data_IF_627029186085
#
_entry.id   IF_627029186085
#
_cell.length_a   1.000
_cell.length_b   1.000
_cell.length_c   1.000
_cell.angle_alpha   90.00
_cell.angle_beta   90.00
_cell.angle_gamma   90.00
#
_symmetry.space_group_name_H-M   'P 1'
#
loop_
_entity.id
_entity.type
_entity.pdbx_description
1 polymer ?
#
# COMPACT_ATOMS: atom_id res chain seq x y z
N UNK A 1 -20.45 35.94 -15.53
CA UNK A 1 -19.33 35.28 -14.51
C UNK A 1 -19.71 33.51 -14.93
N UNK A 2 -18.87 33.20 -14.84
CA UNK A 2 -18.19 31.44 -14.83
C UNK A 2 -18.43 31.09 -14.14
N UNK A 3 -19.32 30.00 -13.51
CA UNK A 3 -19.66 29.17 -12.60
C UNK A 3 -19.03 27.79 -12.71
N UNK A 4 -17.73 28.05 -12.23
CA UNK A 4 -17.11 26.59 -12.16
C UNK A 4 -17.42 25.45 -11.26
N UNK A 5 -18.31 24.90 -11.91
CA UNK A 5 -18.70 22.98 -11.73
C UNK A 5 -17.72 22.45 -11.47
N UNK A 6 -17.05 22.02 -9.96
CA UNK A 6 -16.47 21.35 -9.37
C UNK A 6 -16.70 19.97 -9.62
N UNK A 7 -16.46 19.00 -10.58
CA UNK A 7 -16.83 17.72 -10.49
C UNK A 7 -15.82 16.91 -9.58
N UNK A 8 -17.11 16.26 -8.68
CA UNK A 8 -16.89 15.91 -7.54
C UNK A 8 -17.14 14.03 -8.00
N UNK A 9 -15.97 13.79 -7.95
CA UNK A 9 -16.03 12.21 -8.28
C UNK A 9 -16.45 11.29 -7.33
N UNK A 10 -17.73 11.05 -6.98
CA UNK A 10 -18.25 10.14 -6.24
C UNK A 10 -17.38 8.82 -6.89
N UNK A 11 -16.45 7.88 -6.18
CA UNK A 11 -16.09 6.61 -6.98
C UNK A 11 -17.06 5.95 -5.92
N UNK A 12 -17.26 4.95 -6.71
CA UNK A 12 -18.35 3.64 -5.95
C UNK A 12 -16.92 2.87 -5.16
N UNK A 13 -17.39 2.32 -3.82
CA UNK A 13 -16.88 1.91 -2.99
C UNK A 13 -16.07 0.55 -3.04
N UNK A 14 -15.82 -0.49 -4.48
CA UNK A 14 -15.51 -1.52 -4.32
C UNK A 14 -14.67 -1.95 -6.09
N UNK A 15 -13.89 -1.09 -6.59
CA UNK A 15 -13.58 -0.98 -7.43
C UNK A 15 -12.42 -0.18 -7.85
N UNK A 16 -11.61 -0.66 -6.88
CA UNK A 16 -10.17 -0.37 -7.32
C UNK A 16 -9.40 -1.01 -8.36
N UNK A 17 -10.25 -1.26 -9.40
CA UNK A 17 -9.24 -1.64 -10.98
C UNK A 17 -9.76 0.20 -11.73
N UNK A 18 -8.20 0.60 -11.76
CA UNK A 18 -8.09 1.38 -13.04
C UNK A 18 -7.72 0.40 -13.79
N UNK A 19 -9.07 0.69 -14.52
CA UNK A 19 -8.86 0.41 -16.31
C UNK A 19 -8.37 1.09 -16.85
N UNK A 20 -6.81 1.41 -17.16
CA UNK A 20 -6.46 2.25 -18.08
C UNK A 20 -6.74 1.41 -19.59
N UNK A 21 -7.89 2.45 -20.57
CA UNK A 21 -7.56 1.41 -21.56
C UNK A 21 -6.66 1.54 -22.06
N UNK A 22 -5.88 0.15 -22.51
CA UNK A 22 -5.37 -0.39 -23.72
C UNK A 22 -5.74 0.07 -24.94
N UNK A 23 -4.97 1.05 -25.31
CA UNK A 23 -4.93 1.96 -26.29
C UNK A 23 -3.59 1.19 -27.22
N UNK A 24 -3.28 0.78 -28.44
CA UNK A 24 -1.91 -0.17 -29.15
C UNK A 24 -1.86 0.73 -29.75
N UNK A 25 -0.62 1.86 -29.30
CA UNK A 25 0.20 2.65 -30.34
C UNK A 25 1.55 1.42 -30.32
N UNK A 26 1.23 0.68 -31.72
CA UNK A 26 1.69 1.31 -32.92
C UNK A 26 3.14 2.63 -32.78
N UNK A 27 4.23 1.87 -32.91
CA UNK A 27 5.23 2.62 -32.90
C UNK A 27 5.24 3.90 -33.84
N UNK A 28 5.27 5.28 -33.79
CA UNK A 28 5.69 6.09 -34.64
C UNK A 28 6.81 6.70 -33.76
N UNK A 29 8.19 6.65 -34.20
CA UNK A 29 9.31 7.35 -33.90
C UNK A 29 9.14 9.38 -34.50
N UNK A 30 9.22 10.16 -34.26
CA UNK A 30 9.46 10.94 -35.09
C UNK A 30 10.21 12.08 -34.02
N UNK A 31 11.57 11.76 -33.56
CA UNK A 31 12.66 12.65 -33.15
C UNK A 31 12.10 13.91 -34.46
N UNK A 32 12.12 14.69 -33.77
CA UNK A 32 12.35 16.45 -34.34
C UNK A 32 13.21 16.88 -33.24
N UNK A 33 14.61 17.39 -34.01
CA UNK A 33 15.65 18.14 -33.29
C UNK A 33 15.14 19.89 -33.79
N UNK A 34 15.37 20.35 -32.78
CA UNK A 34 15.48 21.73 -32.65
C UNK A 34 15.39 22.39 -30.94
N UNK A 35 15.93 22.44 -30.40
CA UNK A 35 16.57 23.77 -29.25
C UNK A 35 17.57 23.87 -29.02
N UNK A 36 18.30 24.80 -29.18
CA UNK A 36 19.80 25.00 -28.48
C UNK A 36 19.26 26.06 -27.71
N UNK A 37 19.38 26.14 -26.17
CA UNK A 37 19.58 26.71 -25.26
C UNK A 37 21.20 26.69 -24.21
N UNK A 38 21.55 27.43 -24.92
CA UNK A 38 23.44 28.11 -23.98
C UNK A 38 22.47 28.83 -22.67
N UNK A 39 23.23 27.84 -21.88
CA UNK A 39 22.79 28.44 -20.46
C UNK A 39 24.57 27.86 -19.75
N UNK A 40 24.88 29.26 -19.12
CA UNK A 40 26.05 29.11 -18.51
C UNK A 40 26.66 27.79 -17.49
N UNK A 41 27.67 27.11 -17.02
CA UNK A 41 28.51 26.23 -16.41
C UNK A 41 28.42 26.98 -15.19
N UNK A 42 28.17 26.55 -14.28
CA UNK A 42 29.22 27.04 -13.02
C UNK A 42 28.34 25.67 -12.06
N UNK A 43 29.63 24.94 -11.68
CA UNK A 43 30.25 24.31 -10.61
C UNK A 43 28.89 23.52 -9.50
N UNK A 44 28.76 21.60 -10.76
CA UNK A 44 28.35 20.55 -9.99
C UNK A 44 29.82 19.69 -9.74
N UNK A 45 30.01 19.77 -8.32
CA UNK A 45 30.58 19.17 -7.57
C UNK A 45 29.95 17.48 -7.51
N UNK A 46 30.72 16.67 -8.09
CA UNK A 46 30.47 15.29 -8.57
C UNK A 46 30.25 14.07 -7.05
N UNK A 47 28.99 14.45 -7.10
CA UNK A 47 28.88 13.08 -5.77
C UNK A 47 28.57 11.88 -6.51
N UNK A 48 29.37 11.07 -7.06
CA UNK A 48 29.76 9.68 -7.48
C UNK A 48 30.27 9.20 -6.30
N UNK A 49 29.42 8.26 -5.55
CA UNK A 49 29.61 7.14 -4.83
C UNK A 49 28.21 6.66 -3.72
N UNK A 50 27.35 6.36 -4.84
CA UNK A 50 26.05 5.27 -4.07
C UNK A 50 25.23 4.68 -4.63
N UNK A 51 25.91 4.22 -5.69
CA UNK A 51 24.71 4.00 -6.79
C UNK A 51 24.94 2.13 -6.92
N UNK A 52 26.08 1.63 -6.52
CA UNK A 52 26.35 0.50 -6.35
C UNK A 52 26.17 -0.29 -5.39
N UNK A 53 26.19 0.06 -4.17
CA UNK A 53 25.42 -0.88 -3.11
C UNK A 53 24.16 -1.30 -2.64
N UNK A 54 23.54 -0.25 -3.50
CA UNK A 54 21.70 -0.53 -3.52
C UNK A 54 21.50 -1.70 -4.95
N UNK A 55 22.15 -1.72 -5.51
CA UNK A 55 22.25 -3.03 -6.73
C UNK A 55 22.57 -4.21 -6.21
N UNK A 56 23.03 -4.46 -5.00
CA UNK A 56 23.70 -5.47 -5.07
C UNK A 56 22.80 -6.17 -3.68
N UNK A 57 21.79 -5.11 -2.74
CA UNK A 57 21.34 -5.56 -1.54
C UNK A 57 19.78 -6.24 -2.21
N UNK A 58 19.07 -5.28 -3.84
CA UNK A 58 17.80 -6.10 -4.52
C UNK A 58 18.10 -7.26 -5.03
N UNK A 59 19.02 -7.85 -5.05
CA UNK A 59 19.42 -9.25 -6.29
C UNK A 59 19.97 -10.29 -5.29
N UNK A 60 20.33 -9.90 -4.56
CA UNK A 60 20.70 -10.66 -3.28
C UNK A 60 19.54 -11.64 -2.62
N UNK A 61 18.68 -11.03 -2.13
CA UNK A 61 17.44 -11.12 -1.79
C UNK A 61 16.32 -11.43 -2.30
N UNK A 62 16.54 -11.46 -4.10
CA UNK A 62 15.09 -12.27 -4.44
C UNK A 62 16.01 -13.80 -5.16
N UNK A 63 17.78 -13.72 -4.71
CA UNK A 63 17.75 -15.49 -4.87
C UNK A 63 17.16 -16.35 -4.26
N UNK A 64 17.19 -15.62 -2.65
CA UNK A 64 16.76 -16.50 -1.44
C UNK A 64 15.40 -16.83 -1.31
N UNK A 65 14.28 -16.20 -2.39
CA UNK A 65 12.79 -16.21 -2.11
C UNK A 65 12.42 -17.19 -2.69
N UNK A 66 13.30 -17.81 -4.27
CA UNK A 66 13.33 -18.33 -4.95
C UNK A 66 13.31 -20.12 -4.64
N UNK A 67 14.18 -20.25 -3.92
CA UNK A 67 14.59 -21.78 -3.21
C UNK A 67 14.08 -22.58 -2.38
N UNK A 68 12.58 -21.53 -1.37
CA UNK A 68 12.10 -21.90 -0.31
C UNK A 68 10.73 -22.67 -0.89
N UNK A 69 10.69 -22.16 -2.00
CA UNK A 69 9.32 -22.83 -3.14
C UNK A 69 9.55 -24.06 -3.49
N UNK A 70 10.67 -25.36 -3.64
CA UNK A 70 10.68 -26.58 -3.99
C UNK A 70 10.74 -27.41 -2.88
N UNK A 71 10.33 -27.18 -2.04
CA UNK A 71 11.06 -28.78 -0.91
C UNK A 71 9.10 -28.73 -0.01
N UNK A 72 8.63 -28.74 -0.48
CA UNK A 72 6.74 -28.67 -0.27
C UNK A 72 6.02 -29.52 -1.03
N UNK A 73 6.50 -30.70 -1.79
CA UNK A 73 5.69 -31.16 -2.48
C UNK A 73 6.13 -33.26 -1.95
N UNK A 74 5.12 -34.00 -1.85
CA UNK A 74 5.43 -35.31 -1.50
C UNK A 74 5.80 -35.78 0.44
N UNK A 75 3.92 -35.15 0.91
CA UNK A 75 3.79 -36.16 1.80
C UNK A 75 2.00 -36.35 1.61
N UNK A 76 1.72 -37.54 0.78
CA UNK A 76 0.76 -38.26 0.47
C UNK A 76 0.49 -39.09 1.58
N UNK A 77 -0.41 -39.00 2.51
CA UNK A 77 -0.95 -40.11 3.40
C UNK A 77 -2.26 -40.32 2.62
N UNK A 78 -2.47 -41.46 2.48
CA UNK A 78 -3.96 -42.08 2.15
C UNK A 78 -4.62 -42.22 3.39
N UNK A 79 -6.18 -41.71 3.28
CA UNK A 79 -6.74 -41.90 4.41
C UNK A 79 -8.17 -42.81 3.67
N UNK A 80 -8.76 -43.79 4.02
CA UNK A 80 -9.76 -44.41 3.40
C UNK A 80 -11.24 -43.57 4.01
N UNK A 81 -12.42 -43.48 3.15
CA UNK A 81 -13.55 -43.12 3.56
C UNK A 81 -14.07 -43.66 4.65
N UNK A 82 -14.42 -43.21 5.58
CA UNK A 82 -15.42 -43.74 6.95
C UNK A 82 -16.64 -42.90 6.74
N UNK A 83 -17.61 -43.40 6.54
CA UNK A 83 -19.56 -43.54 6.63
C UNK A 83 -19.33 -42.32 7.59
N UNK A 84 -19.88 -41.53 7.27
CA UNK A 84 -20.47 -40.54 8.23
C UNK A 84 -22.32 -40.99 8.20
N UNK A 85 -22.18 -41.18 9.58
CA UNK A 85 -24.00 -40.99 10.13
C UNK A 85 -24.49 -40.03 10.11
N UNK A 86 -26.03 -39.97 9.51
CA UNK A 86 -26.77 -38.65 9.00
C UNK A 86 -27.64 -38.72 11.03
N UNK A 87 -26.89 -37.72 11.24
CA UNK A 87 -28.14 -37.24 12.54
C UNK A 87 -28.38 -36.19 12.63
N UNK A 88 -29.60 -36.36 11.69
CA UNK A 88 -30.77 -35.39 11.64
C UNK A 88 -31.11 -34.54 13.25
N UNK A 89 -30.59 -33.23 13.47
CA UNK A 89 -30.49 -32.51 14.82
C UNK A 89 -31.73 -31.41 14.33
N UNK A 90 -32.36 -31.47 15.26
CA UNK A 90 -33.20 -30.06 15.35
C UNK A 90 -33.05 -28.95 15.28
N UNK A 91 -33.43 -28.03 14.41
CA UNK A 91 -32.85 -26.75 14.56
C UNK A 91 -34.02 -26.07 15.74
N UNK A 92 -33.17 -26.13 16.76
CA UNK A 92 -33.79 -25.44 17.76
C UNK A 92 -33.17 -23.71 17.39
N UNK A 93 -34.27 -22.64 17.17
CA UNK A 93 -34.03 -21.32 16.89
C UNK A 93 -33.77 -20.59 18.61
N UNK A 94 -32.54 -20.20 18.38
CA UNK A 94 -31.50 -19.78 19.35
C UNK A 94 -32.18 -18.35 19.55
N UNK A 95 -33.28 -18.38 20.65
CA UNK A 95 -33.65 -16.99 21.31
C UNK A 95 -32.73 -16.84 22.15
N UNK A 96 -31.73 -15.97 22.19
CA UNK A 96 -30.62 -15.75 23.19
C UNK A 96 -29.98 -14.34 22.28
N UNK A 97 -30.62 -13.16 23.15
CA UNK A 97 -30.57 -11.85 23.21
C UNK A 97 -29.39 -11.63 24.17
N UNK A 98 -28.27 -12.44 23.96
CA UNK A 98 -26.78 -12.47 24.44
C UNK A 98 -26.29 -10.92 23.51
N UNK A 99 -26.30 -10.03 23.92
CA UNK A 99 -26.06 -8.62 23.08
C UNK A 99 -24.30 -8.91 23.20
N UNK A 100 -23.68 -9.10 22.00
CA UNK A 100 -22.24 -9.47 22.40
C UNK A 100 -21.37 -9.09 23.10
N UNK A 101 -20.59 -9.48 24.15
CA UNK A 101 -20.12 -8.42 25.13
C UNK A 101 -18.87 -7.36 24.25
N UNK A 102 -19.17 -6.34 25.30
CA UNK A 102 -19.04 -4.86 24.11
C UNK A 102 -17.52 -5.21 23.93
N UNK A 103 -16.53 -5.64 24.70
CA UNK A 103 -15.24 -6.42 24.23
C UNK A 103 -14.66 -6.60 22.97
N UNK A 104 -15.59 -7.73 22.87
CA UNK A 104 -15.31 -8.56 21.21
C UNK A 104 -16.26 -7.61 20.26
N UNK A 105 -16.52 -7.12 20.40
CA UNK A 105 -17.11 -5.74 19.02
C UNK A 105 -16.01 -4.97 19.31
N UNK A 106 -15.44 -4.38 20.12
CA UNK A 106 -13.92 -3.18 20.11
C UNK A 106 -13.09 -4.07 19.59
N UNK A 107 -12.76 -5.20 19.83
CA UNK A 107 -11.36 -5.93 19.12
C UNK A 107 -11.45 -6.19 17.88
N UNK A 108 -12.76 -6.96 17.32
CA UNK A 108 -13.57 -6.99 15.94
C UNK A 108 -13.10 -5.74 14.64
N UNK A 109 -12.85 -4.46 15.39
CA UNK A 109 -13.13 -3.08 14.62
C UNK A 109 -11.69 -2.77 14.81
N UNK A 110 -11.16 -3.19 15.58
CA UNK A 110 -9.61 -2.62 15.67
C UNK A 110 -8.71 -3.40 14.61
N UNK A 111 -9.50 -4.25 13.86
CA UNK A 111 -8.64 -5.25 12.83
C UNK A 111 -9.07 -4.33 11.55
N UNK A 112 -10.46 -4.07 11.35
CA UNK A 112 -10.53 -2.99 10.07
C UNK A 112 -9.81 -1.86 9.67
N UNK A 113 -9.42 -1.66 8.60
CA UNK A 113 -8.96 -0.53 7.96
C UNK A 113 -10.45 0.54 7.27
N UNK A 114 -11.15 1.62 7.32
CA UNK A 114 -12.27 2.05 6.36
C UNK A 114 -11.42 2.43 5.65
N UNK A 115 -12.39 2.79 4.05
CA UNK A 115 -11.74 3.62 2.93
C UNK A 115 -11.83 4.53 3.02
N UNK A 116 -10.73 5.02 2.71
CA UNK A 116 -10.23 6.47 2.92
C UNK A 116 -11.11 7.45 1.36
N UNK A 117 -11.72 8.28 2.07
CA UNK A 117 -12.19 9.41 1.05
C UNK A 117 -11.22 10.44 0.18
N UNK A 118 -10.98 10.07 -1.10
CA UNK A 118 -9.70 11.06 -1.65
C UNK A 118 -10.04 11.59 -2.53
N UNK A 119 -9.40 12.66 -2.49
CA UNK A 119 -9.95 13.50 -4.13
C UNK A 119 -7.92 13.67 -4.69
N UNK A 120 -7.87 13.00 -6.18
CA UNK A 120 -6.88 13.17 -6.88
C UNK A 120 -6.24 14.57 -7.00
N UNK A 121 -5.36 15.44 -7.05
CA UNK A 121 -4.86 16.72 -6.99
C UNK A 121 -4.34 17.01 -8.37
N UNK A 122 -4.01 17.02 -9.80
CA UNK A 122 -3.69 16.36 -11.31
C UNK A 122 -2.53 17.89 -10.62
N UNK A 123 -2.06 19.16 -9.93
CA UNK A 123 -1.31 19.93 -9.43
C UNK A 123 -0.30 19.36 -9.05
N UNK A 124 -0.68 18.87 -7.89
CA UNK A 124 0.73 18.40 -7.13
C UNK A 124 0.84 16.75 -7.20
N UNK A 125 0.01 16.47 -8.16
CA UNK A 125 -0.13 14.74 -8.42
C UNK A 125 -0.30 14.03 -6.98
N UNK A 126 -0.77 14.42 -6.17
CA UNK A 126 -1.05 13.73 -4.88
C UNK A 126 -2.73 14.00 -4.74
N UNK A 127 -2.89 12.91 -3.77
CA UNK A 127 -4.39 12.43 -3.15
C UNK A 127 -4.72 13.10 -1.75
N UNK A 128 -5.69 14.07 -1.63
CA UNK A 128 -6.29 14.78 -0.65
C UNK A 128 -7.21 14.25 -0.22
N UNK A 129 -7.13 14.01 1.17
CA UNK A 129 -8.13 13.49 2.11
C UNK A 129 -9.16 14.25 2.68
N UNK A 130 -10.36 14.04 1.93
CA UNK A 130 -11.66 14.67 1.96
C UNK A 130 -12.13 14.39 3.32
N UNK A 131 -12.10 13.53 4.30
CA UNK A 131 -12.46 13.11 5.34
C UNK A 131 -11.28 12.92 6.51
N UNK A 132 -11.97 13.09 7.77
CA UNK A 132 -11.13 12.09 8.19
C UNK A 132 -10.57 10.78 8.25
N UNK A 133 -9.89 10.40 8.78
CA UNK A 133 -9.49 9.40 7.88
C UNK A 133 -8.99 8.66 9.60
N UNK A 134 -10.26 7.83 10.31
CA UNK A 134 -10.03 6.86 11.54
C UNK A 134 -9.40 6.14 11.32
N UNK A 135 -8.10 5.45 11.88
CA UNK A 135 -7.80 4.06 12.56
C UNK A 135 -7.44 3.57 14.17
N UNK A 136 -7.80 2.71 14.35
CA UNK A 136 -7.77 1.89 15.45
C UNK A 136 -6.45 3.12 16.49
N UNK A 137 -5.28 3.13 16.19
CA UNK A 137 -3.82 3.78 16.75
C UNK A 137 -4.15 5.38 16.16
N UNK A 138 -4.78 6.21 15.21
CA UNK A 138 -4.74 7.24 15.25
C UNK A 138 -5.70 8.38 13.87
N UNK A 139 -5.89 9.03 14.30
CA UNK A 139 -6.93 10.07 13.34
C UNK A 139 -6.22 10.70 12.20
N UNK A 140 -6.21 10.86 11.21
CA UNK A 140 -5.36 11.61 10.17
C UNK A 140 -6.59 12.58 9.69
N UNK A 141 -6.39 14.10 9.88
CA UNK A 141 -7.40 14.87 9.72
C UNK A 141 -7.34 15.45 8.04
N UNK A 142 -9.05 15.76 7.85
CA UNK A 142 -9.33 15.56 6.31
C UNK A 142 -8.22 17.37 5.99
N UNK A 143 -7.87 17.28 4.20
CA UNK A 143 -6.50 17.91 3.84
C UNK A 143 -5.53 17.50 4.08
N UNK A 144 -5.15 16.97 4.89
CA UNK A 144 -3.79 16.04 4.63
C UNK A 144 -3.77 15.12 3.06
N UNK A 145 -2.70 15.38 2.62
CA UNK A 145 -2.60 14.73 1.40
C UNK A 145 -1.16 13.56 1.25
N UNK A 146 -1.47 12.69 0.42
CA UNK A 146 -0.47 11.33 0.44
C UNK A 146 0.09 11.32 -1.15
N UNK A 147 1.03 10.95 -1.09
CA UNK A 147 1.73 10.77 -2.47
C UNK A 147 2.14 9.31 -2.76
N UNK A 148 1.25 8.11 -1.71
CA UNK A 148 1.12 7.11 -2.01
C UNK A 148 2.31 6.05 -1.95
N UNK A 149 2.59 5.33 -2.53
CA UNK A 149 4.03 4.26 -2.08
C UNK A 149 5.24 5.06 -3.09
N UNK A 150 6.25 5.70 -1.87
CA UNK A 150 7.12 6.59 -2.46
C UNK A 150 8.11 5.73 -2.86
N UNK A 151 8.31 5.14 -4.26
CA UNK A 151 8.90 4.01 -4.65
C UNK A 151 10.01 4.18 -5.23
N UNK A 152 11.32 3.54 -5.80
CA UNK A 152 11.96 4.01 -6.95
C UNK A 152 11.37 3.09 -8.06
N UNK A 153 11.67 3.37 -9.41
CA UNK A 153 11.19 2.79 -10.16
C UNK A 153 11.09 1.80 -10.81
N UNK A 154 12.05 0.70 -9.76
CA UNK A 154 12.80 -0.80 -10.20
C UNK A 154 11.35 -1.30 -9.08
N UNK A 155 11.01 -0.53 -7.84
CA UNK A 155 9.41 -1.37 -7.51
C UNK A 155 8.28 -1.87 -8.08
N UNK A 156 8.48 -0.86 -9.47
CA UNK A 156 7.46 -0.82 -10.32
C UNK A 156 7.20 -2.24 -11.09
N UNK A 157 8.59 -2.81 -11.34
CA UNK A 157 8.50 -4.08 -12.17
C UNK A 157 8.56 -5.23 -11.32
N UNK A 158 8.45 -4.84 -9.71
CA UNK A 158 7.76 -6.00 -8.98
C UNK A 158 6.47 -5.84 -8.33
N UNK A 159 5.73 -4.89 -8.94
CA UNK A 159 4.28 -4.91 -9.30
C UNK A 159 4.13 -4.07 -8.08
N UNK A 160 4.26 -3.43 -7.09
CA UNK A 160 4.37 -2.30 -6.27
C UNK A 160 3.55 -1.05 -7.16
N UNK A 161 2.67 -1.03 -7.34
CA UNK A 161 2.28 0.50 -7.88
C UNK A 161 2.07 1.90 -6.76
N UNK A 162 2.29 2.88 -7.13
CA UNK A 162 1.79 3.69 -6.68
C UNK A 162 0.99 3.78 -5.72
N UNK A 163 -0.40 3.92 -6.32
CA UNK A 163 -1.71 3.73 -5.86
C UNK A 163 -2.31 2.18 -5.94
N UNK A 164 -1.88 1.96 -4.63
CA UNK A 164 -2.62 0.25 -4.90
C UNK A 164 -3.16 -0.11 -3.85
N UNK A 165 -3.70 -0.87 -3.25
CA UNK A 165 -4.08 -1.69 -2.05
C UNK A 165 -3.60 -1.17 -1.02
N UNK A 166 -2.20 -0.79 -0.70
CA UNK A 166 -1.36 -0.55 0.28
C UNK A 166 -1.78 0.95 0.62
N UNK A 167 -2.43 1.38 -0.17
CA UNK A 167 -2.76 3.08 0.11
C UNK A 167 -3.16 3.92 1.35
N UNK A 168 -3.99 2.80 1.97
CA UNK A 168 -4.76 3.15 3.44
C UNK A 168 -3.27 3.17 4.30
N UNK A 169 -2.31 2.49 4.08
CA UNK A 169 -0.87 2.37 5.05
C UNK A 169 0.13 3.29 4.69
N UNK A 170 -0.55 3.98 3.26
CA UNK A 170 0.50 5.17 3.72
C UNK A 170 0.25 6.32 3.84
N UNK A 171 -1.04 6.92 4.00
CA UNK A 171 -1.78 7.70 4.39
C UNK A 171 -1.50 7.93 5.60
N UNK A 172 -1.54 6.44 6.56
CA UNK A 172 -1.05 6.98 7.77
C UNK A 172 0.51 7.04 8.32
N UNK A 173 1.40 6.42 7.11
CA UNK A 173 2.47 6.82 7.35
C UNK A 173 2.70 8.12 6.72
N UNK A 174 2.91 7.97 6.04
CA UNK A 174 3.02 9.69 5.22
C UNK A 174 2.63 11.19 6.45
N UNK A 175 1.50 10.97 7.40
CA UNK A 175 1.21 11.54 8.32
C UNK A 175 2.21 11.66 9.95
N UNK A 176 2.04 10.14 10.30
CA UNK A 176 2.96 10.36 11.27
C UNK A 176 4.48 11.01 10.81
N UNK A 177 5.31 10.72 9.63
CA UNK A 177 6.38 11.07 8.83
C UNK A 177 6.75 12.43 9.26
N UNK A 178 5.43 12.89 8.54
CA UNK A 178 5.36 14.89 8.43
C UNK A 178 5.06 15.72 10.07
N UNK A 179 4.40 14.74 10.68
CA UNK A 179 4.21 15.61 11.86
C UNK A 179 5.09 15.28 13.10
N UNK A 180 5.99 13.64 12.16
CA UNK A 180 6.87 13.36 13.38
C UNK A 180 6.49 13.02 14.63
N UNK A 181 5.35 12.20 14.82
CA UNK A 181 4.30 11.64 15.98
C UNK A 181 5.08 10.52 16.04
N UNK A 182 5.36 10.28 17.49
CA UNK A 182 6.13 9.25 18.18
C UNK A 182 7.96 9.15 17.57
N UNK A 183 8.41 8.21 17.37
CA UNK A 183 9.67 7.80 17.47
C UNK A 183 9.23 7.05 15.35
N UNK A 184 10.59 7.10 14.67
CA UNK A 184 10.37 6.74 13.18
C UNK A 184 10.17 5.32 13.38
N UNK A 185 11.23 4.65 14.44
CA UNK A 185 10.80 3.48 14.51
C UNK A 185 9.01 2.92 14.78
N UNK A 186 8.44 3.62 14.96
CA UNK A 186 6.63 3.31 15.92
C UNK A 186 6.40 3.53 14.59
N UNK A 187 6.43 4.35 13.93
CA UNK A 187 5.87 4.70 12.44
C UNK A 187 6.39 3.78 11.24
N UNK A 188 7.41 3.31 11.19
CA UNK A 188 7.81 2.42 10.66
C UNK A 188 6.85 0.66 10.91
N UNK A 189 6.54 0.40 11.86
CA UNK A 189 6.36 -0.72 13.00
C UNK A 189 4.55 -1.11 12.09
N UNK A 190 3.80 0.70 12.61
CA UNK A 190 2.39 0.92 12.49
C UNK A 190 2.70 0.16 10.70
N UNK A 191 2.99 1.08 9.89
CA UNK A 191 3.03 0.97 8.70
C UNK A 191 2.79 -0.88 8.23
N UNK A 192 3.78 -1.18 9.05
CA UNK A 192 3.96 -2.86 9.12
C UNK A 192 3.10 -3.34 9.31
N UNK A 193 2.30 -3.17 10.34
CA UNK A 193 0.76 -3.62 11.39
C UNK A 193 0.20 -3.66 9.77
N UNK A 194 -0.52 -1.95 9.49
CA UNK A 194 -1.46 -1.36 8.54
C UNK A 194 -1.12 -2.32 7.08
N UNK A 195 -0.01 -2.38 6.68
CA UNK A 195 0.26 -3.12 5.42
C UNK A 195 -0.72 -4.65 5.65
N UNK A 196 -0.34 -5.51 6.80
CA UNK A 196 -0.67 -6.68 6.92
C UNK A 196 -2.97 -6.87 7.19
N UNK A 197 -3.01 -5.45 7.36
CA UNK A 197 -4.55 -5.30 7.46
C UNK A 197 -4.99 -5.14 6.15
N UNK A 198 -3.65 -4.21 5.49
CA UNK A 198 -4.14 -4.54 3.59
C UNK A 198 -4.42 -5.47 3.12
N UNK A 199 -3.42 -6.42 3.98
CA UNK A 199 -3.39 -7.97 3.17
C UNK A 199 -4.73 -8.57 3.35
N UNK A 200 -5.40 -8.76 4.82
CA UNK A 200 -6.38 -9.29 5.09
C UNK A 200 -7.69 -8.97 4.02
N UNK A 201 -7.84 -7.37 4.31
CA UNK A 201 -8.94 -6.58 4.30
C UNK A 201 -9.01 -6.30 2.53
N UNK A 202 -7.85 -6.39 1.77
CA UNK A 202 -8.18 -5.54 0.54
C UNK A 202 -7.31 -6.57 -0.50
N UNK A 203 -6.69 -7.60 -0.14
CA UNK A 203 -5.68 -8.94 -0.61
C UNK A 203 -4.73 -8.42 -1.62
N UNK A 204 -4.04 -7.46 -0.40
CA UNK A 204 -2.91 -6.64 -0.68
C UNK A 204 -1.68 -7.99 -0.84
N UNK A 205 -0.83 -8.20 -1.76
CA UNK A 205 0.25 -9.49 -1.71
C UNK A 205 1.19 -9.31 -0.56
N UNK A 206 1.07 -10.24 0.29
CA UNK A 206 1.81 -10.16 1.53
C UNK A 206 3.70 -10.74 0.98
N UNK A 207 3.74 -11.18 0.02
CA UNK A 207 4.80 -11.05 -0.24
C UNK A 207 6.01 -9.63 -0.53
N UNK A 208 5.01 -8.32 -0.69
CA UNK A 208 5.45 -7.43 -0.92
C UNK A 208 5.67 -6.34 0.63
N UNK A 209 5.25 -6.77 1.27
CA UNK A 209 4.93 -6.74 2.80
C UNK A 209 6.34 -6.15 3.47
N UNK A 210 7.25 -6.76 3.36
CA UNK A 210 8.81 -7.11 3.90
C UNK A 210 9.52 -6.25 2.97
N UNK A 211 9.33 -5.82 1.60
CA UNK A 211 9.79 -5.55 1.00
C UNK A 211 9.92 -3.48 1.36
N UNK A 212 8.92 -3.18 1.49
CA UNK A 212 7.81 -2.11 1.45
C UNK A 212 8.58 -1.75 3.29
N UNK A 213 8.60 -2.41 4.18
CA UNK A 213 8.66 -2.03 5.27
C UNK A 213 10.30 -1.94 5.26
N UNK A 214 10.62 -3.02 4.48
CA UNK A 214 12.69 -3.01 4.78
C UNK A 214 12.70 -1.50 4.07
N UNK A 215 12.09 -0.81 2.79
CA UNK A 215 12.80 0.19 2.09
C UNK A 215 12.02 1.46 3.13
N UNK A 216 11.32 1.67 3.55
CA UNK A 216 10.84 2.98 4.76
C UNK A 216 12.14 2.80 5.95
N UNK A 217 12.37 1.80 6.36
CA UNK A 217 13.56 1.72 7.50
C UNK A 217 14.58 1.86 6.71
N UNK A 218 15.32 1.70 5.55
CA UNK A 218 16.12 2.23 5.20
C UNK A 218 16.66 3.61 4.70
N UNK A 219 15.74 3.95 3.78
CA UNK A 219 15.42 5.20 3.49
C UNK A 219 14.77 6.18 3.51
N UNK A 220 13.68 5.90 4.55
CA UNK A 220 12.99 7.09 5.15
C UNK A 220 13.99 8.12 6.41
N UNK A 221 14.32 9.17 5.87
CA UNK A 221 15.09 9.96 7.56
C UNK A 221 13.77 11.20 7.91
N UNK A 222 12.84 11.55 7.22
CA UNK A 222 11.77 12.24 7.41
C UNK A 222 12.04 13.16 8.61
N UNK A 223 11.14 13.74 8.94
CA UNK A 223 11.10 14.85 10.20
C UNK A 223 11.62 14.44 11.32
N UNK A 224 11.99 13.30 11.88
CA UNK A 224 12.58 12.59 13.18
C UNK A 224 13.84 13.02 13.16
N UNK A 225 14.16 14.08 14.67
CA UNK A 225 15.22 13.81 14.42
C UNK A 225 16.13 12.89 15.26
N UNK A 226 17.42 12.79 14.60
CA UNK A 226 18.61 11.62 15.13
C UNK A 226 18.89 11.88 16.60
#
# INVERSE_FOLDING_TARGET
MVSSSKLVYELPAAHWMVERGSSPLLLDVVWTENNKLRGTRKGFKTMKKSKRTYLFAVTAFMSCAALSCIFTACAGGDQPPGMVSSQNGQAGIPTGDTAPSSSAYVESKARFLPDPVLRYDCGSDRFILLSDYVTPELTVPAGEYTDGASRPAIAELLGIKRYDRSLPACIVHDYMYREGLGSKKEADDLFAINLQRCRDQFSFPGLLIQPMVLAVRIGGRGSYSR
#
